data_IF_100404762306
#
_entry.id   IF_100404762306
#
_cell.length_a   1.000
_cell.length_b   1.000
_cell.length_c   1.000
_cell.angle_alpha   90.00
_cell.angle_beta   90.00
_cell.angle_gamma   90.00
#
_symmetry.space_group_name_H-M   'P 1'
#
loop_
_entity.id
_entity.type
_entity.pdbx_description
1 polymer ?
#
# COMPACT_ATOMS: atom_id res chain seq x y z
N UNK A 1 5.08 9.48 3.24
CA UNK A 1 5.34 7.63 3.72
C UNK A 1 6.97 7.18 3.69
N UNK A 2 7.65 8.03 2.47
CA UNK A 2 8.73 7.59 2.00
C UNK A 2 8.73 5.93 1.08
N UNK A 3 7.52 5.00 0.91
CA UNK A 3 7.39 4.29 0.29
C UNK A 3 6.49 4.16 -0.85
N UNK A 4 7.46 3.48 -1.98
CA UNK A 4 6.62 3.72 -3.47
C UNK A 4 5.42 2.58 -3.64
N UNK A 5 4.30 2.77 -4.40
CA UNK A 5 3.18 2.39 -4.60
C UNK A 5 3.28 1.06 -4.36
N UNK A 6 4.30 -0.04 -5.43
CA UNK A 6 4.27 -1.64 -4.95
C UNK A 6 4.56 -1.58 -3.47
N UNK A 7 5.88 -1.33 -2.80
CA UNK A 7 5.80 -1.07 -1.20
C UNK A 7 4.37 -0.47 -0.50
N UNK A 8 3.57 0.52 -1.02
CA UNK A 8 2.45 0.77 0.09
C UNK A 8 1.58 -0.50 -0.37
N UNK A 9 1.72 -1.29 -1.24
CA UNK A 9 0.41 -2.26 -1.43
C UNK A 9 0.95 -3.57 -1.02
N UNK A 10 2.52 -3.92 -0.56
CA UNK A 10 2.61 -5.23 -0.18
C UNK A 10 2.58 -4.72 1.69
N UNK A 11 3.11 -3.39 1.82
CA UNK A 11 2.73 -3.00 2.98
C UNK A 11 1.50 -2.82 3.68
N UNK A 12 0.43 -2.51 3.17
CA UNK A 12 -1.04 -2.77 3.41
C UNK A 12 -1.17 -4.56 3.37
N UNK A 13 -0.55 -5.24 2.74
CA UNK A 13 -1.07 -6.76 2.47
C UNK A 13 -0.20 -7.34 3.70
N UNK A 14 0.95 -6.96 4.26
CA UNK A 14 2.06 -7.74 5.21
C UNK A 14 2.61 -7.30 6.14
N UNK A 15 2.87 -6.03 5.99
CA UNK A 15 3.44 -4.98 7.47
C UNK A 15 2.41 -3.90 8.34
N UNK A 16 1.32 -4.00 7.77
CA UNK A 16 0.30 -2.75 8.22
C UNK A 16 -0.28 -3.57 9.60
N UNK A 17 -0.68 -4.58 9.63
CA UNK A 17 -0.97 -5.76 10.64
C UNK A 17 -0.93 -6.99 10.65
N UNK A 18 -0.47 -7.68 12.08
CA UNK A 18 -0.21 -8.90 11.87
C UNK A 18 -1.52 -10.08 12.01
N UNK A 19 -2.72 -9.28 11.82
CA UNK A 19 -3.87 -10.09 11.54
C UNK A 19 -4.90 -10.21 10.10
N UNK A 20 -4.84 -9.02 9.75
CA UNK A 20 -5.38 -8.46 8.62
C UNK A 20 -4.12 -7.74 7.50
N UNK A 21 -5.15 -8.04 6.40
CA UNK A 21 -4.42 -7.81 5.12
C UNK A 21 -5.09 -7.51 3.88
N UNK A 22 -4.76 -6.28 3.01
CA UNK A 22 -5.68 -5.68 1.90
C UNK A 22 -4.77 -6.21 0.96
N UNK A 23 -4.95 -6.91 -0.37
CA UNK A 23 -4.31 -6.78 -1.09
C UNK A 23 -4.72 -5.66 -2.67
N UNK A 24 -3.65 -5.25 -2.43
CA UNK A 24 -3.62 -4.10 -3.59
C UNK A 24 -2.71 -4.73 -4.40
N UNK A 25 -2.96 -3.84 -5.64
CA UNK A 25 -1.82 -3.50 -6.77
C UNK A 25 -1.05 -2.40 -7.02
N UNK A 26 0.17 -2.26 -6.65
CA UNK A 26 1.19 -1.02 -6.95
C UNK A 26 0.76 -0.36 -8.58
N UNK A 27 1.10 0.64 -8.21
CA UNK A 27 0.47 1.46 -10.09
C UNK A 27 1.81 0.62 -10.78
N UNK A 28 2.37 0.53 -11.24
CA UNK A 28 3.51 -0.25 -12.05
C UNK A 28 2.74 -0.63 -13.32
N UNK A 29 1.30 -1.53 -12.51
CA UNK A 29 0.75 -1.73 -13.88
C UNK A 29 0.46 -1.04 -14.97
N UNK A 30 0.31 0.07 -15.01
CA UNK A 30 0.08 0.94 -16.05
C UNK A 30 1.75 1.47 -16.27
N UNK A 31 2.78 1.70 -16.03
CA UNK A 31 4.01 2.12 -16.09
C UNK A 31 4.14 3.43 -15.62
N UNK A 32 4.99 4.40 -16.33
CA UNK A 32 5.64 5.26 -15.44
C UNK A 32 4.39 6.02 -14.90
N UNK A 33 3.59 5.71 -16.10
CA UNK A 33 1.79 7.12 -15.61
C UNK A 33 0.82 6.25 -14.15
N UNK A 34 1.33 5.61 -13.62
CA UNK A 34 0.53 4.75 -12.57
C UNK A 34 1.53 4.87 -11.10
N UNK A 35 2.53 5.30 -11.74
CA UNK A 35 3.26 5.81 -10.31
C UNK A 35 2.79 6.49 -9.03
N UNK A 36 2.76 6.29 -8.22
CA UNK A 36 2.06 7.19 -6.91
C UNK A 36 0.26 6.77 -6.28
N UNK A 37 0.03 5.67 -7.18
CA UNK A 37 -1.64 4.96 -7.24
C UNK A 37 -1.32 3.95 -6.57
N UNK A 38 -2.27 3.10 -6.25
CA UNK A 38 -2.81 2.02 -5.85
C UNK A 38 -4.01 2.00 -6.97
N UNK A 39 -4.60 0.37 -7.18
CA UNK A 39 -5.30 -0.32 -7.82
C UNK A 39 -6.15 -1.35 -7.04
N UNK A 40 -7.17 -1.29 -6.79
CA UNK A 40 -7.63 -2.28 -5.88
C UNK A 40 -9.11 -2.86 -6.83
N UNK A 41 -9.58 -4.05 -6.80
CA UNK A 41 -10.82 -4.66 -7.27
C UNK A 41 -11.89 -4.58 -6.42
N UNK A 42 -13.01 -4.60 -7.25
CA UNK A 42 -14.67 -4.23 -6.80
C UNK A 42 -15.37 -5.16 -6.65
N UNK A 43 -14.53 -6.78 -6.90
CA UNK A 43 -15.26 -8.50 -6.95
C UNK A 43 -15.63 -8.49 -5.76
N UNK A 44 -14.86 -8.06 -5.01
CA UNK A 44 -15.18 -8.74 -3.50
C UNK A 44 -16.99 -8.49 -2.99
N UNK A 45 -17.65 -9.04 -2.00
CA UNK A 45 -18.83 -7.89 -1.64
C UNK A 45 -18.35 -7.63 -0.80
N UNK A 46 -19.53 -6.13 -1.15
CA UNK A 46 -19.89 -4.57 -0.40
C UNK A 46 -19.15 -4.74 1.21
N UNK A 47 -19.51 -5.71 2.10
CA UNK A 47 -18.93 -5.91 3.26
C UNK A 47 -17.69 -6.06 3.28
N UNK A 48 -16.65 -6.94 2.55
CA UNK A 48 -15.68 -7.06 2.71
C UNK A 48 -14.47 -5.59 1.94
N UNK A 49 -15.98 -4.94 0.90
CA UNK A 49 -14.86 -3.86 0.42
C UNK A 49 -14.55 -2.77 1.51
N UNK A 50 -16.06 -2.76 1.85
CA UNK A 50 -15.87 -1.91 3.59
C UNK A 50 -14.96 -2.00 4.50
N UNK A 51 -14.73 -3.08 5.05
CA UNK A 51 -13.84 -3.08 5.54
C UNK A 51 -12.64 -3.16 5.03
N UNK A 52 -12.03 -3.52 3.63
CA UNK A 52 -10.68 -3.13 3.33
C UNK A 52 -10.87 -1.47 3.16
N UNK A 53 -11.63 -0.60 2.69
CA UNK A 53 -11.40 0.73 2.68
C UNK A 53 -11.12 1.25 4.24
N UNK A 54 -11.94 0.71 5.48
CA UNK A 54 -11.78 1.37 6.93
C UNK A 54 -10.33 0.64 7.03
N UNK A 55 -9.64 -0.60 6.80
CA UNK A 55 -8.29 -0.69 7.26
C UNK A 55 -7.44 -0.22 6.17
N UNK A 56 -7.31 0.26 5.09
CA UNK A 56 -6.22 1.10 4.62
C UNK A 56 -6.52 2.44 4.90
N UNK A 57 -7.51 3.67 5.30
CA UNK A 57 -7.58 4.54 6.36
C UNK A 57 -6.45 4.51 7.29
N UNK A 58 -6.83 3.61 8.15
CA UNK A 58 -6.33 3.43 9.48
C UNK A 58 -4.68 2.74 9.23
N UNK A 59 -4.37 1.51 8.03
CA UNK A 59 -3.08 1.33 7.92
C UNK A 59 -2.04 2.52 7.54
N UNK A 60 -2.29 3.25 6.31
CA UNK A 60 -1.48 4.40 6.01
C UNK A 60 -1.34 5.56 6.84
N UNK A 61 -1.67 5.62 8.30
CA UNK A 61 -1.67 6.29 9.64
C UNK A 61 -0.43 5.88 10.27
N UNK A 62 0.03 4.59 10.15
CA UNK A 62 0.78 3.46 10.82
C UNK A 62 2.17 3.71 10.80
N UNK A 63 3.04 5.17 10.55
CA UNK A 63 4.47 5.17 11.04
C UNK A 63 5.39 4.54 11.76
N UNK A 64 5.07 4.34 12.27
CA UNK A 64 5.91 3.52 13.51
C UNK A 64 6.00 1.62 12.82
N UNK A 65 4.60 1.43 12.05
CA UNK A 65 5.00 0.16 11.55
C UNK A 65 5.86 0.45 10.00
N UNK A 66 5.30 1.35 9.56
CA UNK A 66 5.94 1.64 8.33
C UNK A 66 7.62 1.80 8.32
N UNK A 67 7.89 2.31 8.87
CA UNK A 67 9.26 2.58 9.27
C UNK A 67 10.57 1.35 9.08
N UNK A 68 9.48 -0.18 10.49
CA UNK A 68 10.65 -1.43 10.51
C UNK A 68 10.62 -2.17 9.11
N UNK A 69 9.31 -1.74 7.98
CA UNK A 69 9.19 -2.25 7.53
C UNK A 69 9.68 -1.71 5.96
N UNK A 70 10.11 -0.68 6.40
CA UNK A 70 11.53 -0.29 5.16
C UNK A 70 13.25 -0.28 5.43
N UNK A 71 12.85 -0.56 6.48
CA UNK A 71 14.22 -1.37 6.87
C UNK A 71 14.72 -2.53 6.40
N UNK A 72 13.65 -3.44 6.56
CA UNK A 72 13.35 -4.56 5.80
C UNK A 72 13.09 -4.99 4.41
N UNK A 73 12.74 -3.72 4.32
CA UNK A 73 12.33 -3.34 2.20
C UNK A 73 13.13 -2.61 1.61
N UNK A 74 13.91 -2.44 1.49
CA UNK A 74 14.76 -1.30 0.89
C UNK A 74 14.72 -0.95 -0.63
N UNK A 75 13.93 -2.21 -1.28
CA UNK A 75 13.44 -2.00 -2.72
C UNK A 75 12.26 -1.26 -2.55
N UNK A 76 11.23 -1.03 -1.50
CA UNK A 76 10.51 -0.40 -1.42
C UNK A 76 10.54 1.46 -1.21
N UNK A 77 11.74 1.93 -0.53
CA UNK A 77 11.93 3.01 -0.47
C UNK A 77 11.87 4.01 -1.69
N UNK A 78 10.88 4.83 -1.46
CA UNK A 78 10.69 6.13 -2.40
C UNK A 78 12.07 7.17 -2.65
N UNK A 79 12.94 6.64 -3.67
CA UNK A 79 13.76 7.91 -3.62
C UNK A 79 13.77 9.03 -4.42
N UNK A 80 12.72 9.05 -5.48
CA UNK A 80 12.40 9.99 -5.85
C UNK A 80 11.05 10.18 -6.36
N UNK A 81 10.40 11.51 -5.16
CA UNK A 81 8.68 12.05 -5.52
C UNK A 81 8.43 11.43 -6.85
N UNK A 82 6.86 11.22 -6.61
CA UNK A 82 5.97 11.21 -7.78
C UNK A 82 6.00 12.55 -8.44
N UNK A 83 5.85 12.45 -9.61
CA UNK A 83 5.76 13.79 -10.42
C UNK A 83 3.62 13.76 -10.56
N UNK A 84 3.21 14.83 -9.61
CA UNK A 84 2.15 15.22 -9.60
C UNK A 84 1.33 16.42 -10.63
#
# INVERSE_FOLDING_TARGET
>A
MGITSHGLAMFALEGADDLFGVACLGGECFGEAGKGFLRLSCAEPNDRLAQAVAFLSDAFQRRDRVSPYLGNHPEFVLREAYET
#
